data_IF_057765427459
#
_entry.id   IF_057765427459
#
_cell.length_a   1.000
_cell.length_b   1.000
_cell.length_c   1.000
_cell.angle_alpha   90.00
_cell.angle_beta   90.00
_cell.angle_gamma   90.00
#
_symmetry.space_group_name_H-M   'P 1'
#
loop_
_entity.id
_entity.type
_entity.pdbx_description
1 polymer ?
#
# COMPACT_ATOMS: atom_id res chain seq x y z
N UNK A 1 -43.55 -4.59 26.71
CA UNK A 1 -42.61 -5.46 28.28
C UNK A 1 -41.57 -5.79 27.61
N UNK A 2 -40.17 -5.04 28.32
CA UNK A 2 -39.48 -5.47 28.39
C UNK A 2 -38.77 -6.31 29.05
N UNK A 3 -38.58 -7.45 28.73
CA UNK A 3 -38.67 -8.57 29.04
C UNK A 3 -36.52 -8.83 29.32
N UNK A 4 -35.93 -8.90 30.28
CA UNK A 4 -34.71 -9.10 29.97
C UNK A 4 -34.08 -10.02 29.47
N UNK A 5 -32.76 -9.57 28.86
CA UNK A 5 -32.18 -11.02 28.22
C UNK A 5 -31.63 -12.35 28.68
N UNK A 6 -31.47 -12.60 30.07
CA UNK A 6 -31.57 -13.49 30.36
C UNK A 6 -32.20 -14.56 30.77
N UNK A 7 -33.88 -13.71 30.38
CA UNK A 7 -35.17 -14.89 30.93
C UNK A 7 -35.34 -14.69 29.90
N UNK A 8 -35.44 -14.67 28.67
CA UNK A 8 -35.06 -14.83 27.17
C UNK A 8 -35.40 -16.39 26.66
N UNK A 9 -36.58 -17.21 26.44
CA UNK A 9 -36.16 -18.57 25.65
C UNK A 9 -35.63 -17.93 24.43
N UNK A 10 -34.69 -18.97 24.48
CA UNK A 10 -33.06 -19.60 23.73
C UNK A 10 -33.79 -19.16 22.21
N UNK A 11 -35.68 -19.51 21.40
CA UNK A 11 -35.54 -19.47 20.22
C UNK A 11 -36.09 -17.73 20.33
N UNK A 12 -36.29 -16.99 21.15
CA UNK A 12 -36.89 -15.95 21.30
C UNK A 12 -35.52 -15.28 21.10
N UNK A 13 -34.45 -15.45 21.52
CA UNK A 13 -33.09 -14.83 21.78
C UNK A 13 -32.33 -14.89 20.51
N UNK A 14 -33.13 -15.85 19.86
CA UNK A 14 -31.93 -16.58 18.16
C UNK A 14 -32.50 -15.69 17.17
N UNK A 15 -34.17 -15.56 17.59
CA UNK A 15 -34.89 -14.60 16.83
C UNK A 15 -34.51 -12.75 16.63
N UNK A 16 -34.12 -12.76 18.24
CA UNK A 16 -33.91 -10.81 18.13
C UNK A 16 -32.52 -11.08 18.01
N UNK A 17 -31.28 -11.90 17.92
CA UNK A 17 -30.23 -11.99 17.15
C UNK A 17 -30.34 -11.43 15.76
N UNK A 18 -30.75 -12.48 15.17
CA UNK A 18 -31.03 -12.35 14.31
C UNK A 18 -31.95 -11.47 13.39
N UNK A 19 -32.79 -10.71 14.23
CA UNK A 19 -33.66 -9.50 13.95
C UNK A 19 -32.40 -8.54 14.05
N UNK A 20 -31.33 -8.28 14.97
CA UNK A 20 -30.06 -7.36 15.21
C UNK A 20 -29.10 -7.66 14.53
N UNK A 21 -28.71 -8.58 14.00
CA UNK A 21 -27.54 -8.65 12.57
C UNK A 21 -28.38 -8.47 11.32
N UNK A 22 -30.04 -8.15 11.13
CA UNK A 22 -30.56 -8.29 10.04
C UNK A 22 -30.47 -6.48 10.03
N UNK A 23 -30.79 -6.10 11.22
CA UNK A 23 -30.76 -4.09 11.31
C UNK A 23 -29.84 -3.70 11.69
N UNK A 24 -28.12 -4.29 11.56
CA UNK A 24 -27.11 -4.19 11.58
C UNK A 24 -27.08 -4.05 10.13
N UNK A 25 -26.81 -2.70 9.64
CA UNK A 25 -26.62 -2.37 8.27
C UNK A 25 -25.03 -3.44 7.89
N UNK A 26 -25.42 -3.99 6.22
CA UNK A 26 -23.92 -4.80 6.21
C UNK A 26 -23.11 -4.43 6.27
N UNK A 27 -21.82 -4.58 6.52
CA UNK A 27 -20.31 -3.98 6.10
C UNK A 27 -20.27 -3.69 4.81
N UNK A 28 -20.65 -2.50 4.75
CA UNK A 28 -20.71 -1.89 3.64
C UNK A 28 -19.88 -0.48 3.26
N UNK A 29 -19.67 0.43 4.08
CA UNK A 29 -18.60 1.35 4.88
C UNK A 29 -17.79 0.81 4.95
N UNK A 30 -17.01 -0.46 5.24
CA UNK A 30 -16.10 -1.26 4.96
C UNK A 30 -15.56 -1.27 3.92
N UNK A 31 -16.16 -1.70 3.17
CA UNK A 31 -16.13 -2.51 1.44
C UNK A 31 -16.22 -1.17 0.77
N UNK A 32 -16.88 -0.18 0.72
CA UNK A 32 -16.81 1.37 0.08
C UNK A 32 -15.72 2.21 0.56
N UNK A 33 -15.44 2.31 1.72
CA UNK A 33 -14.44 2.78 2.23
C UNK A 33 -13.29 2.02 2.02
N UNK A 34 -12.64 0.94 1.68
CA UNK A 34 -11.59 0.15 1.49
C UNK A 34 -11.56 -0.22 -0.42
N UNK A 35 -12.52 0.05 -0.89
CA UNK A 35 -12.32 0.54 -2.37
C UNK A 35 -11.93 1.59 -3.15
N UNK A 36 -11.54 2.48 -2.64
CA UNK A 36 -10.34 3.94 -2.81
C UNK A 36 -9.42 3.54 -2.94
N UNK A 37 -8.63 3.28 -1.51
CA UNK A 37 -7.80 2.57 -1.41
C UNK A 37 -6.94 1.40 -2.73
N UNK A 38 -7.68 0.42 -2.44
CA UNK A 38 -7.30 -0.48 -3.50
C UNK A 38 -7.45 -0.08 -4.93
N UNK A 39 -8.43 0.71 -5.31
CA UNK A 39 -8.04 1.24 -6.68
C UNK A 39 -7.21 2.21 -6.69
N UNK A 40 -6.43 2.90 -5.77
CA UNK A 40 -5.48 3.42 -5.96
C UNK A 40 -3.80 2.71 -5.63
N UNK A 41 -4.35 1.88 -4.77
CA UNK A 41 -2.98 0.99 -5.29
C UNK A 41 -2.86 0.35 -6.43
N UNK A 42 -4.19 -0.35 -7.13
CA UNK A 42 -3.76 -1.08 -8.46
C UNK A 42 -3.99 0.31 -9.27
N UNK A 43 -3.67 1.64 -9.29
CA UNK A 43 -3.05 2.21 -10.76
C UNK A 43 -1.80 2.59 -10.10
N UNK A 44 -1.27 2.59 -9.09
CA UNK A 44 0.19 2.33 -9.30
C UNK A 44 1.08 1.47 -9.24
N UNK A 45 0.40 0.05 -8.87
CA UNK A 45 1.30 -1.41 -9.80
C UNK A 45 0.84 -0.94 -11.13
N UNK A 46 0.02 -0.71 -11.91
CA UNK A 46 0.07 -0.44 -13.38
C UNK A 46 1.32 0.49 -13.33
N UNK A 47 0.84 1.71 -12.91
CA UNK A 47 2.25 3.11 -13.47
C UNK A 47 3.34 2.41 -13.37
N UNK A 48 3.75 1.36 -11.97
CA UNK A 48 4.86 0.78 -11.81
C UNK A 48 5.59 -0.27 -12.49
N UNK A 49 4.47 -1.31 -13.31
CA UNK A 49 4.98 -1.96 -14.50
C UNK A 49 5.05 -1.05 -15.93
N UNK A 50 4.21 -0.43 -15.74
CA UNK A 50 4.85 0.66 -17.41
C UNK A 50 6.12 1.39 -16.98
N UNK A 51 6.73 1.88 -16.15
CA UNK A 51 8.09 2.28 -15.54
C UNK A 51 9.00 1.38 -16.07
N UNK A 52 8.67 -0.24 -15.37
CA UNK A 52 9.54 -1.07 -15.35
C UNK A 52 9.98 -1.48 -16.92
N UNK A 53 8.20 -1.26 -17.80
CA UNK A 53 8.82 -1.90 -19.41
C UNK A 53 9.68 -0.85 -19.92
N UNK A 54 9.62 0.49 -19.31
CA UNK A 54 9.99 1.66 -20.56
C UNK A 54 11.03 1.83 -20.16
N UNK A 55 11.73 1.16 -18.76
CA UNK A 55 12.61 1.14 -18.10
C UNK A 55 13.76 -0.06 -18.92
N UNK A 56 13.02 -1.24 -19.21
CA UNK A 56 13.60 -2.39 -19.73
C UNK A 56 14.03 -1.78 -21.56
N UNK A 57 13.35 -1.15 -22.03
CA UNK A 57 13.45 -0.83 -23.15
C UNK A 57 14.50 0.53 -23.32
N UNK A 58 14.21 1.34 -22.71
CA UNK A 58 15.59 2.07 -22.46
C UNK A 58 17.01 1.15 -22.30
N UNK A 59 17.46 0.62 -21.65
CA UNK A 59 18.27 -0.29 -21.31
C UNK A 59 18.90 -1.00 -22.56
N UNK A 60 17.60 -1.89 -23.17
CA UNK A 60 18.04 -2.31 -24.65
C UNK A 60 18.20 -1.62 -25.37
N UNK A 61 18.00 -0.56 -25.62
CA UNK A 61 18.03 0.73 -26.75
C UNK A 61 19.80 0.85 -26.47
N UNK A 62 20.10 1.29 -25.20
CA UNK A 62 21.39 2.09 -24.54
C UNK A 62 22.17 0.73 -24.62
N UNK A 63 22.11 -0.76 -24.41
CA UNK A 63 22.85 -1.73 -24.74
C UNK A 63 22.96 -1.80 -26.32
N UNK A 64 22.39 -1.76 -27.65
CA UNK A 64 22.50 -1.75 -29.04
C UNK A 64 23.27 -0.32 -29.16
N UNK A 65 23.21 0.55 -28.71
CA UNK A 65 23.95 1.77 -28.77
C UNK A 65 25.33 1.86 -28.08
N UNK A 66 25.51 0.85 -27.14
CA UNK A 66 26.96 0.37 -26.92
C UNK A 66 27.85 -0.50 -27.79
N UNK A 67 27.00 -1.10 -28.29
CA UNK A 67 27.75 -2.25 -29.12
C UNK A 67 27.90 -1.52 -30.78
N UNK A 68 26.76 -0.60 -31.08
CA UNK A 68 27.70 0.14 -32.22
C UNK A 68 28.81 1.21 -32.16
N UNK A 69 29.01 1.87 -30.74
CA UNK A 69 29.76 2.52 -29.96
C UNK A 69 30.96 2.03 -29.79
N UNK A 70 30.93 0.71 -29.97
CA UNK A 70 32.12 -0.22 -29.54
C UNK A 70 33.12 -0.46 -30.92
N UNK A 71 32.74 -0.56 -31.99
CA UNK A 71 33.09 -0.41 -33.31
C UNK A 71 34.00 1.29 -33.88
N UNK A 72 33.66 2.39 -32.85
CA UNK A 72 33.57 3.06 -33.29
C UNK A 72 34.87 4.00 -31.80
N UNK A 73 35.18 3.52 -31.02
CA UNK A 73 35.97 3.44 -29.97
C UNK A 73 37.62 3.50 -30.52
N UNK A 74 38.41 4.92 -29.66
CA UNK A 74 39.41 4.74 -29.84
C UNK A 74 40.30 3.34 -29.31
N UNK A 75 41.25 2.93 -29.47
CA UNK A 75 42.13 1.54 -28.91
C UNK A 75 42.23 1.95 -27.80
N UNK A 76 42.02 2.96 -26.96
CA UNK A 76 42.50 3.13 -25.70
C UNK A 76 41.10 3.45 -24.67
N UNK A 77 40.32 3.47 -25.59
CA UNK A 77 38.70 4.32 -24.54
C UNK A 77 38.03 2.97 -23.73
N UNK A 78 37.76 2.97 -22.63
CA UNK A 78 37.03 1.99 -22.08
C UNK A 78 35.17 2.39 -21.84
N UNK A 79 34.76 3.79 -22.56
CA UNK A 79 33.46 4.26 -22.58
C UNK A 79 32.37 2.93 -22.78
N UNK A 80 32.29 1.73 -23.49
CA UNK A 80 31.45 0.68 -23.78
C UNK A 80 31.40 0.11 -22.52
N UNK A 81 32.50 -0.21 -21.67
CA UNK A 81 32.41 -1.00 -19.96
C UNK A 81 31.56 -0.04 -19.26
N UNK A 82 31.71 1.11 -19.07
CA UNK A 82 31.17 1.86 -18.41
C UNK A 82 30.11 2.17 -18.48
N UNK A 83 29.43 1.89 -19.64
CA UNK A 83 27.89 1.74 -20.09
C UNK A 83 27.33 0.49 -20.04
N UNK A 84 28.10 -0.79 -20.04
CA UNK A 84 27.81 -2.04 -19.50
C UNK A 84 27.91 -2.66 -18.59
N UNK A 85 28.88 -1.93 -17.33
CA UNK A 85 28.81 -1.68 -15.83
C UNK A 85 27.91 -0.84 -15.42
N UNK A 86 27.36 -0.09 -15.92
CA UNK A 86 26.09 0.59 -15.35
C UNK A 86 24.91 -0.49 -15.70
N UNK A 87 24.40 -1.74 -14.63
CA UNK A 87 23.92 -2.24 -14.28
C UNK A 87 22.87 -1.04 -13.75
N UNK A 88 22.11 -0.50 -12.87
CA UNK A 88 21.59 0.49 -12.29
C UNK A 88 20.94 -0.36 -11.29
N UNK A 89 21.65 -0.60 -10.19
CA UNK A 89 21.49 -0.58 -9.09
C UNK A 89 20.45 0.22 -8.48
N UNK A 90 21.17 1.67 -8.78
CA UNK A 90 20.63 2.51 -8.11
C UNK A 90 19.73 3.23 -8.47
N UNK A 91 19.56 2.43 -9.65
CA UNK A 91 17.45 2.80 -9.87
C UNK A 91 16.72 1.70 -9.16
N UNK A 92 17.11 0.60 -9.65
CA UNK A 92 16.20 -0.55 -8.54
C UNK A 92 16.29 0.26 -7.39
N UNK A 93 17.20 -0.01 -6.52
CA UNK A 93 16.98 1.06 -5.20
C UNK A 93 16.78 1.82 -5.00
N UNK A 94 16.25 3.11 -6.02
CA UNK A 94 15.27 3.91 -5.79
C UNK A 94 14.01 3.93 -6.32
N UNK A 95 13.64 2.80 -7.22
CA UNK A 95 12.21 2.33 -7.27
C UNK A 95 11.91 1.88 -6.36
N UNK A 96 12.20 0.83 -5.52
CA UNK A 96 12.33 0.13 -4.16
C UNK A 96 12.00 1.64 -3.21
N UNK A 97 12.52 2.24 -2.74
CA UNK A 97 12.76 3.35 -1.88
C UNK A 97 11.31 4.08 -2.50
N UNK A 98 10.91 4.32 -3.68
CA UNK A 98 9.77 4.80 -3.92
C UNK A 98 8.37 3.93 -3.73
N UNK A 99 9.05 2.99 -3.56
CA UNK A 99 7.56 2.36 -4.28
C UNK A 99 7.15 1.58 -2.55
N UNK A 100 8.09 1.95 -1.51
CA UNK A 100 7.98 1.90 -0.37
C UNK A 100 7.52 3.13 0.54
N UNK A 101 7.94 3.76 0.11
CA UNK A 101 7.28 5.39 0.50
C UNK A 101 5.92 5.57 0.00
N UNK A 102 5.79 5.14 -1.11
CA UNK A 102 4.48 5.31 -1.96
C UNK A 102 3.22 4.35 -0.63
N UNK A 103 3.95 3.24 -0.39
CA UNK A 103 2.94 2.49 0.15
C UNK A 103 2.69 2.89 1.86
N UNK A 104 3.89 3.59 2.64
CA UNK A 104 3.63 4.28 3.43
C UNK A 104 2.74 5.70 3.94
N UNK A 105 2.46 6.38 2.62
CA UNK A 105 1.78 7.24 2.35
C UNK A 105 0.35 7.07 2.34
N UNK A 106 0.13 6.08 1.53
CA UNK A 106 -1.27 5.21 1.82
C UNK A 106 -1.62 4.62 3.05
N UNK A 107 -0.69 4.39 3.66
CA UNK A 107 -1.06 3.55 4.97
C UNK A 107 -1.26 4.92 6.04
N UNK A 108 -0.45 6.09 5.80
CA UNK A 108 -0.80 7.64 6.56
C UNK A 108 -2.22 8.22 6.25
N UNK A 109 -2.81 8.13 4.78
CA UNK A 109 -3.95 8.34 4.63
C UNK A 109 -5.05 7.78 4.66
N UNK A 110 -5.30 6.37 4.93
CA UNK A 110 -5.57 5.36 5.75
C UNK A 110 -6.41 5.49 7.36
N UNK A 111 -4.84 6.23 7.85
CA UNK A 111 -4.69 6.74 9.50
C UNK A 111 -5.55 7.67 9.18
N UNK A 112 -5.37 8.51 8.75
CA UNK A 112 -6.37 10.03 8.95
C UNK A 112 -7.44 10.28 8.71
N UNK A 113 -7.66 8.90 7.22
CA UNK A 113 -9.22 8.93 7.61
C UNK A 113 -10.22 8.61 8.40
N UNK A 114 -9.30 7.47 8.54
CA UNK A 114 -9.67 6.72 9.98
C UNK A 114 -9.83 7.21 11.51
N UNK A 115 -9.40 8.39 11.99
CA UNK A 115 -9.27 9.01 12.81
C UNK A 115 -10.33 10.21 12.38
N UNK A 116 -10.61 10.70 11.35
CA UNK A 116 -11.71 11.53 10.86
C UNK A 116 -12.74 10.90 11.60
N UNK A 117 -13.21 9.43 11.08
CA UNK A 117 -14.51 9.12 10.80
C UNK A 117 -14.73 8.94 12.37
N UNK A 118 -13.35 8.51 13.40
CA UNK A 118 -13.63 8.17 14.95
C UNK A 118 -13.80 9.49 15.71
N UNK A 119 -13.96 10.88 15.24
CA UNK A 119 -13.98 12.22 15.57
C UNK A 119 -15.51 12.43 14.71
N UNK A 120 -16.34 11.68 14.31
CA UNK A 120 -17.60 11.96 13.62
C UNK A 120 -18.73 12.40 14.60
N UNK A 121 -19.44 13.53 14.37
CA UNK A 121 -21.06 13.69 15.69
C UNK A 121 -21.28 12.59 15.49
N UNK A 122 -22.28 11.32 16.35
CA UNK A 122 -22.99 10.63 16.41
C UNK A 122 -21.82 9.67 16.26
N UNK A 123 -20.77 9.45 16.67
CA UNK A 123 -19.85 7.92 16.16
C UNK A 123 -20.24 7.24 17.89
N UNK A 124 -20.71 6.01 17.42
CA UNK A 124 -21.08 5.21 18.74
C UNK A 124 -19.19 4.74 19.14
N UNK A 125 -19.48 4.45 20.56
CA UNK A 125 -17.91 4.20 21.73
C UNK A 125 -17.48 3.08 20.41
N UNK A 126 -18.20 2.30 20.12
CA UNK A 126 -18.21 0.66 19.38
C UNK A 126 -17.00 0.89 18.11
N UNK A 127 -17.70 1.81 17.30
CA UNK A 127 -17.16 2.54 15.87
C UNK A 127 -16.00 3.23 16.31
N UNK A 128 -15.76 3.95 17.15
CA UNK A 128 -14.83 5.02 17.68
C UNK A 128 -13.62 4.33 17.92
N UNK A 129 -13.53 2.90 18.89
CA UNK A 129 -12.82 2.12 19.02
C UNK A 129 -12.51 1.14 18.04
N UNK A 130 -13.11 0.75 17.02
CA UNK A 130 -12.38 0.07 15.72
C UNK A 130 -11.99 1.06 14.83
N UNK A 131 -12.25 2.03 14.64
CA UNK A 131 -11.54 3.30 13.45
C UNK A 131 -10.16 3.59 14.33
N UNK A 132 -10.16 4.04 15.30
CA UNK A 132 -8.88 4.23 15.80
C UNK A 132 -8.56 3.01 16.11
N UNK A 133 -8.86 1.93 16.17
CA UNK A 133 -7.53 0.51 16.12
C UNK A 133 -7.35 0.55 15.08
N UNK A 134 -7.90 0.66 13.86
CA UNK A 134 -7.78 0.71 12.25
C UNK A 134 -6.46 1.78 11.82
N UNK A 135 -7.03 3.01 12.36
CA UNK A 135 -5.70 4.23 12.30
C UNK A 135 -4.21 3.46 12.98
N UNK A 136 -3.96 2.87 14.27
CA UNK A 136 -3.42 2.42 14.63
C UNK A 136 -2.67 1.36 14.05
N UNK A 137 -2.92 0.59 14.00
CA UNK A 137 -2.91 -0.72 12.72
C UNK A 137 -2.12 -0.11 11.55
N UNK A 138 -2.21 0.90 10.83
CA UNK A 138 -2.07 2.18 9.49
C UNK A 138 -0.79 2.58 9.80
N UNK A 139 -0.89 3.02 11.25
CA UNK A 139 0.38 4.11 11.60
C UNK A 139 1.77 3.01 11.65
N UNK A 140 1.00 1.94 12.52
CA UNK A 140 2.44 0.63 12.78
C UNK A 140 2.85 -0.03 11.74
N UNK A 141 1.52 0.01 10.59
CA UNK A 141 2.43 -0.62 8.80
C UNK A 141 3.16 0.36 8.21
N UNK A 142 2.86 1.58 8.33
CA UNK A 142 3.51 2.90 7.91
C UNK A 142 5.06 2.54 8.78
N UNK A 143 5.21 2.62 9.42
CA UNK A 143 6.53 3.02 10.14
C UNK A 143 7.38 1.81 10.30
N UNK A 144 6.50 0.59 10.05
CA UNK A 144 7.59 -0.73 9.80
C UNK A 144 8.32 -0.72 8.70
N UNK A 145 7.63 -0.09 7.16
CA UNK A 145 7.86 0.03 6.26
C UNK A 145 8.96 0.92 6.25
N UNK A 146 9.01 1.87 6.55
CA UNK A 146 10.07 3.14 6.90
C UNK A 146 11.11 2.47 7.35
N UNK A 147 11.06 1.67 8.71
CA UNK A 147 12.41 1.20 9.26
C UNK A 147 12.88 0.29 8.27
N UNK A 148 11.86 -0.84 7.77
CA UNK A 148 12.62 -1.36 6.90
C UNK A 148 13.84 -1.33 5.45
N UNK A 149 13.36 0.37 5.03
CA UNK A 149 14.09 1.15 4.29
C UNK A 149 15.44 1.62 4.89
N UNK A 150 15.68 1.97 5.68
CA UNK A 150 16.47 2.98 6.77
C UNK A 150 17.52 1.39 6.92
N UNK A 151 17.38 0.34 7.60
CA UNK A 151 17.92 -0.74 7.46
C UNK A 151 18.48 -1.57 6.62
N UNK A 152 17.69 -1.23 5.42
CA UNK A 152 17.94 -2.41 3.83
C UNK A 152 19.20 -1.52 3.24
N UNK A 153 19.24 0.04 3.71
CA UNK A 153 20.67 0.60 3.09
C UNK A 153 21.84 0.24 3.89
N UNK A 154 21.88 0.06 4.61
CA UNK A 154 23.55 -0.46 5.58
C UNK A 154 24.05 -1.77 5.58
N UNK A 155 23.61 -2.17 4.48
CA UNK A 155 24.74 -3.41 3.81
C UNK A 155 24.86 -3.34 2.43
N UNK A 156 25.96 -2.41 2.20
CA UNK A 156 27.25 -3.41 0.95
C UNK A 156 28.75 -2.56 1.37
#
# INVERSE_FOLDING_TARGET
MNMPLHDMPIEELIRTARSYATSMTPITTYTEIMHEPINRVDVLRVRGKVLANENAAIKCMNDCLAEELSGHQPADAEMHLIWQKCETPLTDDAIAALKAEAKSEVLDEMAKTYRGLANEDGCSCNMKSSYNLTAERAENYAAYIRRQLHQGGGQK
#
